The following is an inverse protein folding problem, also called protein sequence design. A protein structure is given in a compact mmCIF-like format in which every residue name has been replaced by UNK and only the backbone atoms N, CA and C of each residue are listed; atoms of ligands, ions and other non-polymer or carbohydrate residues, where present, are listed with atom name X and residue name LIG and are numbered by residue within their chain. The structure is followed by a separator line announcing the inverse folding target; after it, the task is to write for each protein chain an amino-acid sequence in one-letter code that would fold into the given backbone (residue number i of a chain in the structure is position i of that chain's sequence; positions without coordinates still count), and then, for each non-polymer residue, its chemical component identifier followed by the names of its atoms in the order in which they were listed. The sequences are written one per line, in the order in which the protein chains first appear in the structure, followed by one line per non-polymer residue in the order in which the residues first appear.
data_IF_515118913227
#
_entry.id   IF_515118913227
#
_cell.length_a   1.000
_cell.length_b   1.000
_cell.length_c   1.000
_cell.angle_alpha   90.00
_cell.angle_beta   90.00
_cell.angle_gamma   90.00
#
_symmetry.space_group_name_H-M   'P 1'
#
loop_
_entity.id
_entity.type
_entity.pdbx_description
1 polymer ?
#
# COMPACT_ATOMS: atom_id res chain seq x y z
N UNK A 1 6.00 -32.76 -11.86
CA UNK A 1 5.26 -32.26 -10.57
C UNK A 1 4.26 -30.94 -11.93
N UNK A 2 2.83 -31.10 -11.54
CA UNK A 2 1.82 -30.51 -11.89
C UNK A 2 1.70 -28.96 -11.88
N UNK A 3 2.10 -28.38 -12.07
CA UNK A 3 2.04 -26.96 -11.64
C UNK A 3 0.62 -26.02 -12.28
N UNK A 4 0.08 -26.61 -13.23
CA UNK A 4 -1.63 -26.10 -13.46
C UNK A 4 -2.69 -27.10 -13.04
N UNK A 5 -4.09 -26.43 -12.71
CA UNK A 5 -4.51 -27.58 -12.99
C UNK A 5 -5.96 -27.00 -13.52
N UNK A 6 -6.91 -27.63 -13.73
CA UNK A 6 -8.26 -27.60 -15.30
C UNK A 6 -9.55 -27.54 -14.03
N UNK A 7 -10.19 -26.26 -13.44
CA UNK A 7 -10.85 -26.38 -12.65
C UNK A 7 -12.35 -26.32 -13.70
N UNK A 8 -13.43 -26.79 -13.87
CA UNK A 8 -14.52 -25.88 -14.66
C UNK A 8 -14.30 -25.44 -16.00
N UNK A 9 -13.33 -26.00 -16.83
CA UNK A 9 -13.03 -25.02 -17.71
C UNK A 9 -11.59 -23.69 -17.35
N UNK A 10 -11.53 -23.64 -16.61
CA UNK A 10 -10.44 -22.88 -16.06
C UNK A 10 -9.21 -23.58 -15.73
N UNK A 11 -8.06 -22.68 -16.29
CA UNK A 11 -6.89 -23.51 -15.67
C UNK A 11 -6.21 -22.49 -14.81
N UNK A 12 -6.17 -23.06 -13.48
CA UNK A 12 -5.37 -22.50 -11.90
C UNK A 12 -4.36 -23.03 -11.40
N UNK A 13 -3.60 -21.84 -11.26
CA UNK A 13 -2.02 -22.57 -10.64
C UNK A 13 -2.46 -23.92 -9.31
N UNK A 14 -1.85 -24.51 -9.17
CA UNK A 14 -1.40 -25.28 -8.13
C UNK A 14 -0.68 -24.76 -7.14
N UNK A 15 -0.74 -25.08 -5.99
CA UNK A 15 0.26 -24.45 -4.52
C UNK A 15 1.84 -24.31 -5.26
N UNK A 16 2.05 -25.42 -5.72
CA UNK A 16 3.44 -25.48 -6.41
C UNK A 16 3.63 -24.79 -7.83
N UNK A 17 2.62 -24.30 -8.67
CA UNK A 17 2.62 -23.56 -9.47
C UNK A 17 2.85 -22.14 -9.11
N UNK A 18 1.60 -21.43 -7.64
CA UNK A 18 2.39 -20.42 -7.39
C UNK A 18 3.11 -20.22 -6.73
N UNK A 19 4.24 -21.07 -6.17
CA UNK A 19 5.56 -21.33 -5.67
C UNK A 19 6.38 -20.85 -6.67
N UNK A 20 6.03 -21.68 -7.57
CA UNK A 20 7.47 -21.72 -9.03
C UNK A 20 7.17 -20.02 -9.90
N UNK A 21 6.04 -19.72 -9.68
CA UNK A 21 5.89 -18.46 -10.60
C UNK A 21 6.65 -17.47 -9.46
N UNK A 22 6.47 -17.50 -8.45
CA UNK A 22 7.14 -16.82 -7.34
C UNK A 22 8.72 -16.64 -7.82
N UNK A 23 9.36 -17.55 -7.59
CA UNK A 23 10.56 -17.97 -8.33
C UNK A 23 11.13 -17.62 -9.82
N UNK A 24 9.92 -17.79 -10.65
CA UNK A 24 10.26 -17.19 -12.17
C UNK A 24 10.08 -15.76 -12.34
N UNK A 25 9.51 -15.29 -11.36
CA UNK A 25 9.32 -13.41 -11.44
C UNK A 25 10.96 -12.87 -10.59
N UNK A 26 11.33 -13.92 -10.09
CA UNK A 26 12.58 -13.50 -8.73
C UNK A 26 13.57 -13.31 -10.28
N UNK A 27 13.89 -14.39 -10.75
CA UNK A 27 14.36 -14.76 -11.79
C UNK A 27 14.63 -13.58 -13.07
N UNK A 28 13.23 -13.28 -13.48
CA UNK A 28 13.19 -11.90 -14.32
C UNK A 28 13.28 -10.81 -13.66
N UNK A 29 13.17 -10.74 -12.75
CA UNK A 29 13.93 -9.66 -11.79
C UNK A 29 15.31 -9.32 -11.79
N UNK A 30 15.81 -10.30 -11.64
CA UNK A 30 17.73 -10.80 -11.67
C UNK A 30 18.17 -10.38 -13.08
N UNK A 31 17.29 -11.04 -13.80
CA UNK A 31 17.84 -10.31 -14.79
C UNK A 31 17.66 -9.44 -15.61
N UNK A 32 16.76 -8.84 -15.41
CA UNK A 32 16.67 -7.14 -15.50
C UNK A 32 17.83 -6.28 -14.99
N UNK A 33 18.01 -6.95 -13.85
CA UNK A 33 18.76 -5.85 -12.86
C UNK A 33 20.35 -6.26 -14.06
N UNK A 34 20.65 -7.32 -13.85
CA UNK A 34 22.15 -8.03 -14.73
C UNK A 34 22.10 -7.13 -16.08
N UNK A 35 21.15 -6.86 -16.37
CA UNK A 35 21.22 -6.04 -18.16
C UNK A 35 21.83 -4.54 -17.98
N UNK A 36 20.49 -4.06 -16.91
CA UNK A 36 21.07 -2.83 -16.33
C UNK A 36 22.50 -2.62 -15.89
N UNK A 37 22.84 -3.30 -14.94
CA UNK A 37 24.50 -3.21 -14.52
C UNK A 37 25.48 -3.46 -15.42
N UNK A 38 25.22 -4.23 -16.93
CA UNK A 38 25.93 -4.23 -18.19
C UNK A 38 26.00 -2.98 -19.19
N UNK A 39 24.87 -2.21 -19.70
CA UNK A 39 24.62 -1.57 -20.47
C UNK A 39 24.80 0.43 -20.12
N UNK A 40 25.62 0.85 -20.21
CA UNK A 40 26.19 2.33 -20.24
C UNK A 40 24.98 3.00 -20.04
N UNK A 41 24.90 4.09 -19.32
CA UNK A 41 23.66 5.08 -18.33
C UNK A 41 22.81 4.86 -19.62
N UNK A 42 21.69 3.90 -19.99
CA UNK A 42 20.62 4.21 -20.85
C UNK A 42 19.50 5.33 -20.37
N UNK A 43 19.28 6.41 -20.76
CA UNK A 43 17.30 6.93 -20.30
C UNK A 43 16.76 6.39 -19.72
N UNK A 44 16.63 6.25 -18.31
CA UNK A 44 15.53 5.94 -17.73
C UNK A 44 14.25 5.89 -17.97
N UNK A 45 13.71 4.52 -18.80
CA UNK A 45 12.73 4.61 -19.63
C UNK A 45 11.64 3.52 -19.29
N UNK A 46 10.12 3.71 -19.08
CA UNK A 46 9.06 2.40 -18.80
C UNK A 46 8.09 2.60 -18.33
N UNK A 47 7.44 1.63 -17.51
CA UNK A 47 6.35 1.70 -16.98
C UNK A 47 5.89 1.79 -15.61
N UNK A 48 5.54 2.97 -14.59
CA UNK A 48 5.75 2.58 -13.28
C UNK A 48 4.40 2.43 -12.70
N UNK A 49 4.09 1.03 -11.88
CA UNK A 49 2.74 1.12 -11.91
C UNK A 49 2.66 1.00 -9.90
N UNK A 50 1.94 1.63 -9.54
CA UNK A 50 1.82 2.12 -8.09
C UNK A 50 0.44 1.95 -7.85
N UNK A 51 0.52 1.40 -6.37
CA UNK A 51 -0.81 1.36 -5.63
C UNK A 51 -0.73 2.10 -4.34
N UNK A 52 -2.11 3.12 -4.34
CA UNK A 52 -1.99 3.77 -2.95
C UNK A 52 -3.46 3.89 -2.91
N UNK A 53 -3.51 4.59 -1.28
CA UNK A 53 -5.23 4.80 -1.00
C UNK A 53 -5.78 6.18 -1.42
N UNK A 54 -6.32 6.29 -1.77
CA UNK A 54 -7.08 7.79 -2.22
C UNK A 54 -6.88 8.93 -1.84
N UNK A 55 -6.87 8.84 -0.42
CA UNK A 55 -6.05 9.66 0.82
C UNK A 55 -4.64 10.58 -0.02
N UNK A 56 -3.79 9.16 -0.03
CA UNK A 56 -2.42 9.61 -0.25
C UNK A 56 -2.55 9.94 -1.96
N UNK A 57 -3.33 9.29 -2.94
CA UNK A 57 -3.00 9.76 -4.30
C UNK A 57 -3.57 10.94 -4.60
N UNK A 58 -4.48 12.04 -3.74
CA UNK A 58 -4.86 13.41 -3.53
C UNK A 58 -3.86 14.32 -3.08
N UNK A 59 -3.40 13.85 -2.31
CA UNK A 59 -1.68 14.59 -1.55
C UNK A 59 -0.59 14.47 -2.18
N UNK A 60 -0.06 13.47 -2.89
CA UNK A 60 0.94 13.28 -3.63
C UNK A 60 1.19 12.86 -5.44
N UNK A 61 0.14 12.70 -5.52
CA UNK A 61 0.14 12.29 -7.52
C UNK A 61 0.56 12.85 -8.28
N UNK A 62 0.04 14.27 -7.79
CA UNK A 62 0.52 15.92 -8.83
C UNK A 62 1.91 15.71 -8.36
N UNK A 63 1.84 16.11 -7.31
CA UNK A 63 3.32 16.69 -7.11
C UNK A 63 4.62 15.36 -7.50
N UNK A 64 4.45 14.00 -7.25
CA UNK A 64 5.16 12.88 -7.49
C UNK A 64 5.38 12.96 -9.09
N UNK A 65 4.15 13.01 -10.08
CA UNK A 65 4.11 13.02 -11.65
C UNK A 65 4.72 14.16 -11.87
N UNK A 66 4.58 15.14 -11.44
CA UNK A 66 5.49 16.23 -12.16
C UNK A 66 6.79 16.35 -11.79
N UNK A 67 7.44 16.19 -10.75
CA UNK A 67 8.91 15.62 -10.52
C UNK A 67 9.35 14.14 -11.60
N UNK A 68 8.72 13.00 -11.40
CA UNK A 68 8.89 11.79 -12.61
C UNK A 68 9.28 12.21 -13.44
N UNK A 69 7.71 13.21 -14.47
CA UNK A 69 7.79 13.81 -15.93
C UNK A 69 9.36 14.74 -15.58
N UNK A 70 9.35 15.52 -15.24
CA UNK A 70 10.92 16.50 -15.47
C UNK A 70 12.24 15.67 -15.22
N UNK A 71 11.98 14.51 -14.50
CA UNK A 71 13.69 13.80 -14.16
C UNK A 71 13.83 12.69 -15.22
N UNK A 72 12.66 12.23 -15.41
CA UNK A 72 12.29 10.65 -16.30
C UNK A 72 11.41 11.00 -17.26
N UNK A 73 11.30 11.97 -18.19
CA UNK A 73 10.55 11.59 -19.28
C UNK A 73 9.87 10.71 -20.18
N UNK A 74 10.89 9.73 -19.97
CA UNK A 74 10.37 8.91 -20.86
C UNK A 74 10.06 7.73 -20.06
N UNK A 75 9.68 7.43 -18.60
CA UNK A 75 9.10 6.96 -17.62
C UNK A 75 7.39 7.35 -17.30
N UNK A 76 6.55 6.28 -18.12
CA UNK A 76 5.16 6.50 -17.95
C UNK A 76 4.75 6.09 -16.18
N UNK A 77 3.74 6.52 -15.39
CA UNK A 77 3.17 5.98 -14.68
C UNK A 77 1.66 5.91 -14.56
N UNK A 78 1.38 4.64 -13.76
CA UNK A 78 -0.19 4.65 -13.46
C UNK A 78 -0.21 4.02 -12.21
N UNK A 79 -1.43 4.92 -11.26
CA UNK A 79 -1.72 5.02 -10.38
C UNK A 79 -2.90 4.10 -10.01
N UNK A 80 -3.29 2.91 -9.30
CA UNK A 80 -4.13 1.98 -8.78
C UNK A 80 -4.59 2.57 -7.32
N UNK A 81 -5.81 2.97 -7.09
CA UNK A 81 -6.37 3.30 -6.49
C UNK A 81 -7.36 1.97 -5.47
N UNK A 82 -7.01 2.13 -4.41
CA UNK A 82 -7.29 0.49 -3.64
C UNK A 82 -6.88 0.66 -2.31
N UNK A 83 -7.57 -0.34 -1.38
CA UNK A 83 -7.53 -0.41 0.14
C UNK A 83 -6.53 -1.45 0.27
N UNK A 84 -5.91 -1.68 1.71
CA UNK A 84 -4.37 -1.97 1.80
C UNK A 84 -4.07 -3.16 1.30
N UNK A 85 -5.30 -4.45 1.87
CA UNK A 85 -5.05 -5.94 1.37
C UNK A 85 -5.25 -5.99 -0.43
N UNK A 86 -5.84 -5.32 -1.11
CA UNK A 86 -6.22 -5.43 -2.30
C UNK A 86 -4.98 -4.63 -2.85
N UNK A 87 -4.10 -3.85 -2.19
CA UNK A 87 -2.80 -3.39 -2.76
C UNK A 87 -1.62 -4.57 -3.13
N UNK A 88 -1.38 -4.97 -1.48
CA UNK A 88 -0.38 -6.23 -1.65
C UNK A 88 -1.10 -6.95 -2.38
N UNK A 89 -2.32 -7.83 -2.47
CA UNK A 89 -3.03 -8.59 -3.81
C UNK A 89 -2.06 -8.58 -4.84
N UNK A 90 -2.28 -7.21 -4.99
CA UNK A 90 -1.83 -6.73 -6.88
C UNK A 90 -0.12 -6.71 -6.98
N UNK A 91 0.01 -6.26 -5.51
CA UNK A 91 1.64 -6.41 -5.80
C UNK A 91 2.27 -8.01 -5.48
N UNK A 92 1.84 -9.04 -4.86
CA UNK A 92 2.15 -10.04 -5.33
C UNK A 92 1.59 -10.95 -6.86
N UNK A 93 0.37 -10.05 -7.55
CA UNK A 93 0.38 -10.74 -8.21
C UNK A 93 0.84 -9.46 -9.63
N UNK A 94 2.23 -8.89 -9.56
CA UNK A 94 2.83 -8.19 -10.09
C UNK A 94 1.99 -7.14 -11.21
N UNK A 95 0.77 -7.04 -10.34
CA UNK A 95 0.31 -5.68 -11.39
C UNK A 95 0.53 -4.19 -11.14
N UNK A 96 1.15 -4.37 -9.74
CA UNK A 96 2.20 -3.18 -9.36
C UNK A 96 3.77 -3.22 -8.73
N UNK A 97 4.36 -1.98 -9.48
CA UNK A 97 5.42 -2.41 -9.03
C UNK A 97 6.05 -2.11 -7.67
N UNK A 98 5.07 -1.02 -7.06
CA UNK A 98 5.76 -0.38 -5.74
C UNK A 98 4.08 -0.65 -5.48
N UNK A 99 3.76 -0.31 -3.95
CA UNK A 99 2.53 -0.04 -2.63
C UNK A 99 3.22 0.82 -1.90
N UNK A 100 2.35 1.94 -2.04
CA UNK A 100 2.49 3.43 -1.30
C UNK A 100 1.37 3.48 -0.20
N UNK A 101 1.42 3.06 1.31
CA UNK A 101 0.46 3.07 2.22
C UNK A 101 0.70 3.07 3.52
N UNK A 102 -0.51 3.85 4.17
CA UNK A 102 -0.06 4.38 5.58
C UNK A 102 -0.75 3.13 6.83
N UNK A 103 0.68 2.34 7.17
CA UNK A 103 -0.02 1.38 7.94
C UNK A 103 0.97 0.90 9.21
N UNK A 104 0.91 -0.03 10.03
CA UNK A 104 2.21 -0.57 10.65
C UNK A 104 3.20 -1.01 9.65
N UNK A 105 4.50 -1.27 10.67
CA UNK A 105 5.73 -1.66 9.63
C UNK A 105 5.39 -2.99 9.65
N UNK A 106 5.83 -3.09 8.06
CA UNK A 106 5.45 -4.48 7.44
C UNK A 106 6.87 -5.49 8.33
N UNK A 107 6.22 -6.50 8.58
CA UNK A 107 7.50 -7.82 8.68
C UNK A 107 6.93 -8.76 7.39
N UNK A 108 7.70 -8.82 6.39
CA UNK A 108 7.30 -9.57 4.99
C UNK A 108 8.49 -9.91 4.62
N UNK A 109 8.87 -11.63 3.98
CA UNK A 109 9.99 -11.43 3.57
C UNK A 109 10.38 -11.47 2.07
N UNK A 110 9.03 -11.33 1.94
CA UNK A 110 9.22 -11.13 -0.02
C UNK A 110 9.60 -9.19 -0.46
N UNK A 111 9.10 -8.43 0.36
CA UNK A 111 8.67 -7.01 0.29
C UNK A 111 10.13 -6.40 0.79
N UNK A 112 10.75 -5.63 -0.27
CA UNK A 112 11.16 -4.54 0.32
C UNK A 112 11.10 -3.09 0.40
N UNK A 113 11.22 -3.00 1.95
CA UNK A 113 10.59 -1.41 2.13
C UNK A 113 11.87 -0.19 1.47
N UNK A 114 11.39 0.40 0.46
CA UNK A 114 12.22 1.40 0.11
C UNK A 114 12.58 2.78 0.98
N UNK A 115 11.67 2.95 1.63
CA UNK A 115 11.59 4.12 2.49
C UNK A 115 9.86 3.95 3.77
N UNK A 116 10.40 4.63 4.71
CA UNK A 116 9.46 4.39 5.77
C UNK A 116 9.59 5.95 6.61
N UNK A 117 8.32 6.38 7.16
CA UNK A 117 8.19 7.42 7.76
C UNK A 117 7.10 6.85 8.81
N UNK A 118 7.34 8.05 9.92
CA UNK A 118 6.16 7.85 11.11
C UNK A 118 5.33 9.23 10.68
N UNK A 119 4.52 8.64 10.86
CA UNK A 119 2.80 10.46 10.64
C UNK A 119 2.20 9.97 11.67
N UNK A 120 1.63 10.83 12.09
CA UNK A 120 1.03 11.51 12.79
C UNK A 120 -0.47 11.39 12.71
N UNK A 121 -1.13 11.18 13.59
CA UNK A 121 -2.45 10.43 12.96
C UNK A 121 -3.42 11.62 14.12
N UNK A 122 -4.50 12.30 13.53
CA UNK A 122 -4.96 13.17 14.50
C UNK A 122 -6.65 13.06 14.58
N UNK A 123 -7.32 13.05 15.65
CA UNK A 123 -9.00 13.13 15.73
C UNK A 123 -9.09 14.83 15.65
N UNK A 124 -10.09 14.91 14.59
CA UNK A 124 -10.65 16.50 14.20
C UNK A 124 -11.70 16.76 14.87
N UNK A 125 -12.21 17.91 15.24
CA UNK A 125 -13.09 18.35 15.71
C UNK A 125 -13.72 19.38 14.68
N UNK A 126 -15.23 19.82 15.28
CA UNK A 126 -15.44 21.77 14.61
C UNK A 126 -15.84 22.10 15.71
N UNK A 127 -15.39 23.71 15.67
CA UNK A 127 -15.36 24.70 16.88
C UNK A 127 -16.49 24.51 17.84
N UNK A 128 -17.85 23.85 17.88
CA UNK A 128 -18.47 23.68 18.51
C UNK A 128 -18.66 22.45 19.43
N UNK A 129 -17.56 21.68 19.13
CA UNK A 129 -17.71 20.14 19.69
C UNK A 129 -16.85 20.67 21.55
N UNK A 130 -17.61 19.86 22.13
CA UNK A 130 -17.24 20.18 23.67
C UNK A 130 -15.83 19.59 24.65
N UNK A 131 -14.55 18.91 23.26
CA UNK A 131 -13.59 18.70 23.27
C UNK A 131 -12.78 19.46 22.75
N UNK A 132 -13.34 20.69 21.58
CA UNK A 132 -12.30 22.07 21.12
C UNK A 132 -11.55 22.21 22.19
N UNK A 133 -10.28 22.47 22.16
CA UNK A 133 -9.42 23.56 22.62
C UNK A 133 -9.01 22.74 24.30
N UNK A 134 -9.40 21.27 24.18
CA UNK A 134 -8.80 20.71 25.25
C UNK A 134 -7.23 20.43 24.49
N UNK A 135 -6.28 20.10 26.08
CA UNK A 135 -4.94 19.72 25.91
C UNK A 135 -5.00 18.38 25.70
N UNK A 136 -5.58 17.50 26.62
CA UNK A 136 -5.87 16.47 26.78
C UNK A 136 -7.38 15.87 26.71
N UNK A 137 -7.62 14.75 25.97
CA UNK A 137 -8.89 14.12 25.94
C UNK A 137 -8.56 12.85 26.54
N UNK A 138 -9.57 12.45 27.34
CA UNK A 138 -9.72 11.14 27.83
C UNK A 138 -9.91 9.89 26.73
N UNK A 139 -9.76 8.69 26.59
CA UNK A 139 -10.44 8.10 25.37
C UNK A 139 -11.60 7.61 25.55
N UNK A 140 -12.42 7.84 27.09
CA UNK A 140 -13.58 7.60 27.87
C UNK A 140 -14.35 8.70 26.70
N UNK A 141 -13.67 9.96 26.95
CA UNK A 141 -14.66 10.93 26.45
C UNK A 141 -14.31 11.29 24.95
N UNK A 142 -13.36 10.91 24.21
CA UNK A 142 -13.59 10.95 23.15
C UNK A 142 -14.61 9.76 22.67
N UNK A 143 -14.62 7.94 23.32
CA UNK A 143 -15.76 7.38 22.36
C UNK A 143 -17.17 7.39 22.73
N UNK A 144 -17.32 8.52 23.43
CA UNK A 144 -18.81 9.14 23.53
C UNK A 144 -18.94 9.87 22.66
N UNK A 145 -18.06 10.37 21.41
CA UNK A 145 -18.62 11.85 20.19
C UNK A 145 -19.08 10.35 19.27
N UNK A 146 -19.90 11.09 18.49
CA UNK A 146 -20.05 10.56 16.76
C UNK A 146 -18.75 10.77 16.07
N UNK A 147 -18.52 9.51 15.38
CA UNK A 147 -17.59 9.35 14.73
C UNK A 147 -17.87 9.38 13.15
N UNK A 148 -17.01 10.14 12.55
CA UNK A 148 -16.85 10.16 10.93
C UNK A 148 -15.87 9.34 10.66
N UNK A 149 -15.29 8.09 10.46
CA UNK A 149 -14.81 7.31 9.97
C UNK A 149 -14.29 6.99 8.62
N UNK A 150 -13.13 6.49 8.33
CA UNK A 150 -13.00 5.43 6.58
C UNK A 150 -13.48 4.47 7.12
N UNK A 151 -13.36 3.45 6.07
CA UNK A 151 -13.67 2.48 5.80
C UNK A 151 -13.24 1.52 6.56
N UNK A 152 -14.00 0.19 6.91
CA UNK A 152 -13.35 -1.07 8.23
C UNK A 152 -11.80 -1.06 7.54
N UNK A 153 -12.14 -1.60 6.31
CA UNK A 153 -10.53 -2.20 6.08
C UNK A 153 -9.39 -1.44 5.63
N UNK A 154 -9.79 0.31 5.74
CA UNK A 154 -8.51 1.23 6.07
C UNK A 154 -7.85 0.70 7.20
N UNK A 155 -6.64 1.07 7.31
CA UNK A 155 -5.56 1.27 7.89
C UNK A 155 -5.87 2.01 8.99
N UNK A 156 -5.74 3.09 9.23
CA UNK A 156 -6.36 3.63 10.51
C UNK A 156 -7.90 2.98 10.91
N UNK A 157 -8.36 3.20 10.41
CA UNK A 157 -10.30 2.19 11.19
C UNK A 157 -9.68 0.90 11.68
N UNK A 158 -8.92 -0.07 11.26
CA UNK A 158 -8.38 -1.31 11.69
C UNK A 158 -7.48 -0.80 13.12
N UNK A 159 -6.21 0.03 12.68
CA UNK A 159 -5.76 0.26 13.95
C UNK A 159 -6.10 0.76 15.29
N UNK A 160 -6.76 2.09 15.16
CA UNK A 160 -8.26 2.12 16.11
C UNK A 160 -8.99 1.04 16.82
N UNK A 161 -9.78 0.64 16.08
CA UNK A 161 -10.11 -0.47 15.99
C UNK A 161 -9.62 -1.92 17.23
N UNK A 162 -8.67 -1.87 16.72
CA UNK A 162 -7.67 -2.76 17.11
C UNK A 162 -7.08 -2.08 18.90
N UNK A 163 -7.02 -0.99 19.01
CA UNK A 163 -6.29 0.06 19.99
C UNK A 163 -7.75 -0.27 20.88
N UNK A 164 -8.34 0.29 20.38
CA UNK A 164 -10.39 0.25 21.17
C UNK A 164 -10.01 -0.96 21.82
N UNK A 165 -10.28 -2.27 20.93
CA UNK A 165 -10.45 -3.87 21.52
C UNK A 165 -9.00 -4.36 22.54
N UNK A 166 -8.13 -3.53 22.42
CA UNK A 166 -6.87 -3.90 23.43
C UNK A 166 -7.21 -3.49 25.04
N UNK A 167 -8.50 -2.35 25.28
CA UNK A 167 -8.86 -1.69 26.00
C UNK A 167 -10.30 -2.46 26.63
N UNK A 168 -10.89 -3.38 25.99
CA UNK A 168 -12.28 -3.40 26.30
C UNK A 168 -13.34 -2.28 25.69
N UNK A 169 -12.50 -1.62 24.87
CA UNK A 169 -14.01 -0.54 24.47
C UNK A 169 -14.39 -0.67 22.92
N UNK A 170 -15.07 -0.15 22.24
CA UNK A 170 -15.69 -0.04 21.32
C UNK A 170 -15.73 1.09 20.78
N UNK A 171 -16.40 1.03 19.04
CA UNK A 171 -16.69 2.64 18.88
C UNK A 171 -17.57 2.09 17.92
#
# INVERSE_FOLDING_TARGET
TVLFERINRTVTLTDRGKEILRYAHRMTQLAGEMQEMVQPKQEVRGHLRIAMSDSLCEEIAEKLFVLLQRKYPEVTMKIVIAGTDEMFRLLNQNQVDFVYTLDRHIYHSDYVIVTESQEAVHFVTGYQNRLNGKKQILLQELICQPFILTEKEMSYRRMLSEYLASRSLEI
#
